data_IF_990968898140
#
_entry.id   IF_990968898140
#
_cell.length_a   1.000
_cell.length_b   1.000
_cell.length_c   1.000
_cell.angle_alpha   90.00
_cell.angle_beta   90.00
_cell.angle_gamma   90.00
#
_symmetry.space_group_name_H-M   'P 1'
#
loop_
_entity.id
_entity.type
_entity.pdbx_description
1 polymer ?
#
# COMPACT_ATOMS: atom_id res chain seq x y z
N UNK A 1 -16.78 4.05 -28.33
CA UNK A 1 -16.41 4.32 -26.89
C UNK A 1 -15.32 4.90 -26.20
N UNK A 2 -14.71 6.31 -26.14
CA UNK A 2 -13.27 6.70 -26.09
C UNK A 2 -12.38 5.73 -25.71
N UNK A 3 -10.70 6.03 -25.99
CA UNK A 3 -10.03 5.10 -24.88
C UNK A 3 -9.79 5.42 -23.66
N UNK A 4 -10.05 6.71 -23.56
CA UNK A 4 -10.64 7.12 -22.25
C UNK A 4 -11.23 6.28 -20.89
N UNK A 5 -12.08 6.23 -21.86
CA UNK A 5 -13.59 5.42 -21.08
C UNK A 5 -13.05 4.05 -21.35
N UNK A 6 -12.51 3.20 -21.70
CA UNK A 6 -11.81 1.96 -22.25
C UNK A 6 -10.94 1.51 -20.90
N UNK A 7 -9.55 2.52 -21.00
CA UNK A 7 -8.58 2.77 -19.83
C UNK A 7 -9.25 2.61 -18.59
N UNK A 8 -10.41 3.80 -17.98
CA UNK A 8 -10.91 3.93 -16.63
C UNK A 8 -11.80 2.09 -16.34
N UNK A 9 -12.48 1.69 -17.05
CA UNK A 9 -12.90 0.38 -17.42
C UNK A 9 -11.44 -0.68 -16.66
N UNK A 10 -10.87 -0.99 -17.55
CA UNK A 10 -9.68 -1.37 -17.34
C UNK A 10 -9.12 -1.63 -16.12
N UNK A 11 -8.61 -0.45 -15.61
CA UNK A 11 -8.31 0.19 -14.29
C UNK A 11 -9.07 -0.03 -12.47
N UNK A 12 -10.57 -0.08 -13.44
CA UNK A 12 -11.67 0.06 -12.38
C UNK A 12 -11.60 -1.54 -11.84
N UNK A 13 -11.79 -2.80 -12.69
CA UNK A 13 -11.23 -4.10 -12.56
C UNK A 13 -10.21 -4.51 -12.30
N UNK A 14 -9.23 -3.98 -12.78
CA UNK A 14 -7.57 -4.36 -12.29
C UNK A 14 -8.07 -3.74 -10.59
N UNK A 15 -8.27 -2.77 -10.29
CA UNK A 15 -8.63 -2.54 -9.08
C UNK A 15 -9.57 -3.41 -7.99
N UNK A 16 -10.68 -3.82 -8.44
CA UNK A 16 -11.44 -5.10 -7.99
C UNK A 16 -10.24 -6.58 -7.71
N UNK A 17 -10.20 -6.74 -9.28
CA UNK A 17 -9.34 -7.93 -9.06
C UNK A 17 -8.13 -7.84 -7.85
N UNK A 18 -7.51 -6.94 -7.82
CA UNK A 18 -5.74 -6.92 -6.48
C UNK A 18 -6.71 -6.92 -5.44
N UNK A 19 -7.94 -5.89 -5.59
CA UNK A 19 -8.15 -5.69 -3.79
C UNK A 19 -9.03 -7.35 -3.53
N UNK A 20 -9.57 -7.95 -4.29
CA UNK A 20 -9.68 -9.47 -4.40
C UNK A 20 -8.63 -10.36 -3.92
N UNK A 21 -7.53 -10.07 -4.82
CA UNK A 21 -6.59 -11.32 -4.33
C UNK A 21 -6.02 -11.07 -2.91
N UNK A 22 -5.85 -9.68 -2.67
CA UNK A 22 -5.34 -8.93 -1.72
C UNK A 22 -5.99 -9.42 0.01
N UNK A 23 -7.65 -10.17 -0.52
CA UNK A 23 -8.26 -10.79 0.28
C UNK A 23 -7.74 -12.43 0.57
N UNK A 24 -7.90 -13.00 -0.67
CA UNK A 24 -7.08 -14.10 -1.13
C UNK A 24 -5.83 -15.07 -0.10
N UNK A 25 -4.88 -13.46 -0.45
CA UNK A 25 -3.41 -13.34 -0.02
C UNK A 25 -2.69 -12.32 0.84
N UNK A 26 -3.72 -12.92 1.73
CA UNK A 26 -3.51 -11.64 3.04
C UNK A 26 -2.13 -11.61 3.42
N UNK A 27 -1.61 -12.19 3.38
CA UNK A 27 0.18 -12.64 3.83
C UNK A 27 1.23 -11.99 3.13
N UNK A 28 0.40 -11.25 1.82
CA UNK A 28 1.50 -10.80 1.28
C UNK A 28 1.67 -9.05 1.84
N UNK A 29 2.05 -9.15 2.94
CA UNK A 29 2.37 -7.63 3.37
C UNK A 29 3.86 -6.56 2.91
N UNK A 30 3.87 -5.76 3.15
CA UNK A 30 4.63 -4.80 2.90
C UNK A 30 6.16 -5.40 3.77
N UNK A 31 6.21 -5.69 5.05
CA UNK A 31 7.06 -5.83 6.03
C UNK A 31 7.20 -7.45 5.58
N UNK A 32 6.24 -8.17 5.13
CA UNK A 32 7.69 -10.12 4.59
C UNK A 32 8.02 -9.60 3.20
N UNK A 33 7.79 -8.63 2.21
CA UNK A 33 8.15 -8.22 1.38
C UNK A 33 9.79 -7.51 1.75
N UNK A 34 9.53 -6.69 2.69
CA UNK A 34 10.87 -5.85 3.44
C UNK A 34 11.69 -7.21 3.65
N UNK A 35 11.50 -8.01 5.00
CA UNK A 35 12.03 -8.73 5.46
C UNK A 35 12.95 -9.85 4.21
N UNK A 36 12.38 -10.29 3.29
CA UNK A 36 12.86 -10.86 1.94
C UNK A 36 14.39 -10.09 1.30
N UNK A 37 13.86 -8.87 1.17
CA UNK A 37 14.95 -7.96 0.56
C UNK A 37 16.03 -7.55 1.33
N UNK A 38 15.91 -7.78 2.97
CA UNK A 38 17.23 -7.50 4.09
C UNK A 38 15.69 -7.05 5.27
N UNK A 39 15.75 -8.29 6.25
CA UNK A 39 15.78 -8.87 7.46
C UNK A 39 16.21 -7.71 8.35
N UNK A 40 17.80 -7.26 8.06
CA UNK A 40 17.98 -6.93 8.84
C UNK A 40 18.08 -5.11 9.24
N UNK A 41 17.78 -4.39 8.29
CA UNK A 41 17.04 -3.30 8.19
C UNK A 41 15.73 -3.12 8.47
N UNK A 42 14.79 -4.35 7.98
CA UNK A 42 12.96 -4.28 8.68
C UNK A 42 13.30 -4.16 10.62
N UNK A 43 14.07 -5.34 11.03
CA UNK A 43 14.58 -4.96 12.42
C UNK A 43 15.16 -3.89 12.93
N UNK A 44 16.06 -2.77 12.30
CA UNK A 44 16.42 -2.19 12.64
C UNK A 44 15.36 -1.07 12.46
N UNK A 45 14.36 -0.87 11.63
CA UNK A 45 13.26 0.44 11.38
C UNK A 45 11.91 -0.10 12.86
N UNK A 46 11.98 -1.29 12.97
CA UNK A 46 11.04 -1.37 14.20
C UNK A 46 11.80 -1.19 15.53
N UNK A 47 12.89 -1.45 16.06
CA UNK A 47 13.76 -1.12 17.08
C UNK A 47 13.60 0.33 17.52
N UNK A 48 14.02 1.09 15.83
CA UNK A 48 13.94 2.58 16.11
C UNK A 48 13.05 3.01 16.40
N UNK A 49 11.64 2.24 15.96
CA UNK A 49 10.21 3.45 16.17
C UNK A 49 9.78 2.52 17.63
N UNK A 50 10.11 1.39 17.97
CA UNK A 50 9.81 1.29 19.06
C UNK A 50 10.74 2.27 20.21
N UNK A 51 12.07 2.42 19.80
CA UNK A 51 12.84 3.43 21.22
C UNK A 51 11.94 4.94 20.77
N UNK A 52 11.54 5.29 19.54
CA UNK A 52 11.15 6.45 19.34
C UNK A 52 9.85 6.35 20.08
N UNK A 53 8.59 5.61 20.32
CA UNK A 53 7.76 5.18 20.73
C UNK A 53 7.53 5.81 23.03
N UNK A 54 8.86 4.33 23.23
CA UNK A 54 9.14 4.88 24.52
C UNK A 54 9.89 6.08 25.13
N UNK A 55 10.11 6.77 23.83
CA UNK A 55 11.21 8.20 24.13
C UNK A 55 10.45 9.55 24.49
N UNK A 56 8.91 9.35 23.64
CA UNK A 56 8.09 10.48 23.33
C UNK A 56 6.71 10.17 23.43
N UNK A 57 6.43 11.21 24.37
CA UNK A 57 4.81 10.97 24.54
C UNK A 57 3.88 10.57 23.00
N UNK A 58 4.16 11.27 21.89
CA UNK A 58 3.48 11.33 20.78
C UNK A 58 4.39 10.02 20.06
N UNK A 59 5.37 9.76 20.56
CA UNK A 59 6.08 8.45 19.64
C UNK A 59 5.46 7.45 19.11
N UNK A 60 4.08 7.09 20.10
CA UNK A 60 3.69 5.75 20.11
C UNK A 60 2.82 5.86 18.32
N UNK A 61 2.72 7.44 17.84
CA UNK A 61 1.83 7.14 16.69
C UNK A 61 2.77 6.96 15.56
N UNK A 62 4.18 7.48 15.62
CA UNK A 62 4.89 7.26 15.13
C UNK A 62 4.82 5.50 14.64
N UNK A 63 5.02 4.78 16.14
CA UNK A 63 5.47 3.06 15.95
C UNK A 63 4.11 2.60 15.37
N UNK A 64 2.60 3.04 15.80
CA UNK A 64 1.59 3.08 15.14
C UNK A 64 1.71 2.97 13.61
N UNK A 65 1.90 4.07 13.39
CA UNK A 65 2.27 4.58 11.64
C UNK A 65 2.74 3.08 11.18
N UNK A 66 4.16 3.15 11.61
CA UNK A 66 5.42 2.15 10.94
C UNK A 66 4.45 1.12 10.54
N UNK A 67 4.13 0.42 11.82
CA UNK A 67 3.33 -1.09 12.04
C UNK A 67 2.23 -1.26 11.15
N UNK A 68 1.55 0.10 10.39
CA UNK A 68 0.34 -0.29 9.83
C UNK A 68 1.01 0.08 8.39
N UNK A 69 1.87 0.93 8.35
CA UNK A 69 2.60 0.15 6.96
C UNK A 69 3.45 -0.54 6.36
N UNK A 70 4.22 -1.55 7.52
CA UNK A 70 4.32 -2.79 7.43
C UNK A 70 3.34 -4.10 6.88
N UNK A 71 2.22 -4.17 8.20
CA UNK A 71 0.92 -4.75 7.94
C UNK A 71 0.28 -4.86 6.60
N UNK A 72 0.58 -2.86 5.28
CA UNK A 72 -0.42 -2.99 4.59
C UNK A 72 0.14 -4.66 3.68
N UNK A 73 -1.05 -4.82 2.94
CA UNK A 73 -1.26 -5.99 1.84
C UNK A 73 -1.20 -5.48 0.47
N UNK A 74 -0.10 -5.85 -0.21
CA UNK A 74 0.42 -5.17 -1.16
C UNK A 74 -0.56 -4.88 -2.56
N UNK A 75 -1.42 -6.51 -2.78
CA UNK A 75 -2.54 -6.41 -3.36
C UNK A 75 -3.60 -5.25 -3.21
N UNK A 76 -3.96 -4.76 -1.68
CA UNK A 76 -4.89 -3.75 -1.77
C UNK A 76 -4.05 -2.69 -1.76
N UNK A 77 -3.04 -2.22 -1.26
CA UNK A 77 -2.37 -1.11 -1.64
C UNK A 77 -2.76 -0.70 -3.11
N UNK A 78 -2.13 -1.76 -4.19
CA UNK A 78 -2.00 -1.47 -5.81
C UNK A 78 -3.26 -1.44 -5.71
N UNK A 79 -4.36 -1.88 -5.09
CA UNK A 79 -5.28 -2.15 -5.72
C UNK A 79 -6.39 -0.42 -5.47
N UNK A 80 -5.75 0.36 -4.40
CA UNK A 80 -5.80 1.41 -4.13
C UNK A 80 -5.21 2.50 -5.01
N UNK A 81 -4.09 2.24 -5.70
CA UNK A 81 -3.28 2.83 -6.76
C UNK A 81 -3.75 3.07 -7.96
N UNK A 82 -4.39 1.74 -8.27
CA UNK A 82 -4.90 1.49 -9.53
C UNK A 82 -6.08 2.45 -9.65
N UNK A 83 -7.10 2.82 -8.67
CA UNK A 83 -8.05 3.51 -8.74
C UNK A 83 -8.03 4.75 -9.16
N UNK A 84 -6.48 5.64 -7.86
CA UNK A 84 -5.73 6.90 -7.72
C UNK A 84 -5.58 7.12 -9.10
N UNK A 85 -5.08 5.90 -10.07
CA UNK A 85 -4.55 6.19 -11.08
C UNK A 85 -5.25 6.56 -12.00
N UNK A 86 -6.55 6.01 -11.88
CA UNK A 86 -7.78 5.49 -12.67
C UNK A 86 -8.54 7.45 -12.86
N UNK A 87 -8.66 7.90 -11.49
CA UNK A 87 -8.93 9.16 -11.20
C UNK A 87 -8.34 10.72 -12.05
N UNK A 88 -6.79 10.01 -11.59
CA UNK A 88 -6.08 10.82 -12.28
C UNK A 88 -6.00 11.68 -14.07
N UNK A 89 -6.17 10.19 -14.40
CA UNK A 89 -6.20 10.18 -15.74
C UNK A 89 -7.78 10.54 -16.21
N UNK A 90 -8.44 10.55 -15.43
CA UNK A 90 -9.71 11.09 -16.12
C UNK A 90 -9.51 12.68 -15.88
N UNK A 91 -8.92 13.02 -14.56
CA UNK A 91 -9.16 14.54 -14.48
C UNK A 91 -8.34 15.13 -15.46
N UNK A 92 -7.32 14.67 -16.30
CA UNK A 92 -5.97 15.27 -17.10
C UNK A 92 -5.94 14.67 -18.37
N UNK A 93 -6.60 13.56 -18.72
CA UNK A 93 -6.79 13.24 -20.37
C UNK A 93 -7.61 14.53 -20.54
N UNK A 94 -7.09 14.64 -21.62
CA UNK A 94 -8.29 14.91 -22.84
C UNK A 94 -9.45 14.06 -23.63
N UNK A 95 -10.14 14.94 -23.91
CA UNK A 95 -11.41 13.34 -24.84
C UNK A 95 -10.59 12.68 -26.15
#
# INVERSE_FOLDING_TARGET
MSIKVKLQIYLVLLASLLMFLGVLFEDITFGKLWFYVNGNSLVGIQSFSESVSNSYKYGIFFYDFVMILLSLNLFFLSGVLSILASLILFLFLSP
#
